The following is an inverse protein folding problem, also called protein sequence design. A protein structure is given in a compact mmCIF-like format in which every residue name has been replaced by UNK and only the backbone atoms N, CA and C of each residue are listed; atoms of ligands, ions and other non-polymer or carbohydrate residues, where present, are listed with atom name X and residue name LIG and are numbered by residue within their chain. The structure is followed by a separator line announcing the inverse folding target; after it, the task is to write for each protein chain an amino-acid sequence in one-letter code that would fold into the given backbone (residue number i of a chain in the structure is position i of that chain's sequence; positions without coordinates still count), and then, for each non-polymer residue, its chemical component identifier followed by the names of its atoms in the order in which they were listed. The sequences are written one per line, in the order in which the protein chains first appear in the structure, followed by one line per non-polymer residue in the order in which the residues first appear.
data_IF_029943239770
#
_entry.id   IF_029943239770
#
_cell.length_a   1.000
_cell.length_b   1.000
_cell.length_c   1.000
_cell.angle_alpha   90.00
_cell.angle_beta   90.00
_cell.angle_gamma   90.00
#
_symmetry.space_group_name_H-M   'P 1'
#
loop_
_entity.id
_entity.type
_entity.pdbx_description
1 polymer ?
#
# COMPACT_ATOMS: atom_id res chain seq x y z
N UNK A 1 -0.01 39.17 -14.22
CA UNK A 1 0.42 38.13 -15.35
C UNK A 1 0.66 38.69 -16.54
N UNK A 2 1.56 38.65 -17.56
CA UNK A 2 2.07 38.49 -18.51
C UNK A 2 0.72 38.10 -19.71
N UNK A 3 -0.13 37.97 -19.46
CA UNK A 3 -1.13 36.89 -20.36
C UNK A 3 -2.59 37.61 -20.70
N UNK A 4 -2.74 37.46 -21.67
CA UNK A 4 -4.35 38.08 -22.07
C UNK A 4 -5.76 37.48 -20.94
N UNK A 5 -6.37 38.26 -21.51
CA UNK A 5 -7.74 38.03 -20.23
C UNK A 5 -8.27 36.49 -20.32
N UNK A 6 -8.54 35.93 -19.77
CA UNK A 6 -9.15 34.81 -19.86
C UNK A 6 -10.50 34.26 -18.89
N UNK A 7 -10.91 33.03 -19.31
CA UNK A 7 -12.12 33.29 -19.21
C UNK A 7 -12.73 33.74 -17.63
N UNK A 8 -13.83 34.03 -17.39
CA UNK A 8 -14.58 34.36 -15.94
C UNK A 8 -14.28 32.97 -15.32
N UNK A 9 -13.94 33.32 -13.51
CA UNK A 9 -13.76 32.63 -12.95
C UNK A 9 -15.07 31.88 -11.95
N UNK A 10 -15.16 30.51 -12.57
CA UNK A 10 -16.32 29.58 -12.08
C UNK A 10 -15.90 28.99 -10.53
N UNK A 11 -17.28 29.80 -9.83
CA UNK A 11 -17.25 29.13 -8.70
C UNK A 11 -17.76 27.67 -8.50
N UNK A 12 -18.18 26.64 -8.13
CA UNK A 12 -18.55 25.34 -7.59
C UNK A 12 -18.71 25.13 -6.34
N UNK A 13 -19.39 23.95 -6.13
CA UNK A 13 -19.92 23.55 -4.65
C UNK A 13 -20.21 22.25 -4.69
N UNK A 14 -19.42 21.21 -4.00
CA UNK A 14 -19.63 19.88 -4.08
C UNK A 14 -20.02 19.58 -3.25
N UNK A 15 -20.90 18.41 -2.73
CA UNK A 15 -20.97 17.84 -1.37
C UNK A 15 -19.76 16.80 -0.68
N UNK A 16 -18.82 16.73 -1.15
CA UNK A 16 -18.01 15.97 -1.14
C UNK A 16 -16.71 15.71 -1.95
N UNK A 17 -15.22 15.55 -1.47
CA UNK A 17 -14.33 15.42 -2.01
C UNK A 17 -14.31 14.31 -3.65
N UNK A 18 -15.65 13.51 -3.18
CA UNK A 18 -15.53 12.37 -4.33
C UNK A 18 -16.43 12.95 -5.63
N UNK A 19 -17.54 13.65 -5.42
CA UNK A 19 -18.27 14.61 -6.36
C UNK A 19 -17.36 15.25 -6.91
N UNK A 20 -16.47 16.42 -6.25
CA UNK A 20 -14.97 17.69 -6.15
C UNK A 20 -14.70 16.27 -7.92
N UNK A 21 -13.81 15.69 -7.01
CA UNK A 21 -12.97 14.82 -8.18
C UNK A 21 -13.46 14.35 -9.57
N UNK A 22 -14.75 13.70 -9.24
CA UNK A 22 -15.57 13.61 -10.50
C UNK A 22 -15.89 14.66 -11.57
N UNK A 23 -16.65 15.78 -11.09
CA UNK A 23 -16.91 16.76 -11.53
C UNK A 23 -15.56 17.77 -12.46
N UNK A 24 -14.56 17.51 -11.36
CA UNK A 24 -13.15 17.89 -12.49
C UNK A 24 -12.65 16.99 -13.50
N UNK A 25 -12.90 15.69 -12.99
CA UNK A 25 -12.70 14.66 -14.14
C UNK A 25 -13.30 14.34 -15.13
N UNK A 26 -14.90 14.89 -15.23
CA UNK A 26 -15.42 14.90 -16.38
C UNK A 26 -15.59 16.58 -17.33
N UNK A 27 -14.58 17.98 -16.41
CA UNK A 27 -14.33 18.97 -17.17
C UNK A 27 -13.05 18.79 -17.78
N UNK A 28 -12.19 17.73 -17.29
CA UNK A 28 -10.67 17.55 -18.15
C UNK A 28 -10.77 16.07 -19.13
N UNK A 29 -12.21 15.36 -19.39
CA UNK A 29 -12.29 14.34 -20.16
C UNK A 29 -12.91 15.59 -21.20
N UNK A 30 -13.32 16.85 -21.21
CA UNK A 30 -14.53 18.02 -22.00
C UNK A 30 -12.83 18.30 -22.87
N UNK A 31 -11.74 18.94 -22.02
CA UNK A 31 -11.10 19.56 -22.15
C UNK A 31 -9.78 19.40 -23.02
N UNK A 32 -9.78 17.88 -22.75
CA UNK A 32 -8.62 17.16 -23.27
C UNK A 32 -9.11 17.11 -25.15
N UNK A 33 -10.09 17.30 -25.15
CA UNK A 33 -10.70 17.29 -26.76
C UNK A 33 -9.68 18.38 -27.94
N UNK A 34 -9.49 18.93 -26.80
CA UNK A 34 -9.06 20.90 -27.09
C UNK A 34 -7.73 21.21 -27.28
N UNK A 35 -6.77 20.70 -25.68
CA UNK A 35 -6.22 20.96 -24.96
C UNK A 35 -5.48 19.52 -24.61
N UNK A 36 -3.88 19.63 -24.54
CA UNK A 36 -2.77 19.00 -24.03
C UNK A 36 -2.99 18.53 -22.32
N UNK A 37 -2.95 17.26 -21.86
CA UNK A 37 -2.90 17.31 -20.55
C UNK A 37 -2.04 17.75 -19.89
N UNK A 38 -0.37 18.07 -20.35
CA UNK A 38 0.24 19.06 -20.11
C UNK A 38 -0.36 20.73 -19.67
N UNK A 39 -1.23 21.46 -19.92
CA UNK A 39 -1.78 22.26 -20.04
C UNK A 39 -2.54 22.84 -18.63
N UNK A 40 -3.07 22.01 -18.38
CA UNK A 40 -4.17 21.53 -17.52
C UNK A 40 -3.39 21.40 -16.20
N UNK A 41 -3.90 21.89 -14.97
CA UNK A 41 -3.24 22.26 -13.50
C UNK A 41 -4.43 21.68 -12.73
N UNK A 42 -4.63 20.84 -11.48
CA UNK A 42 -5.28 21.45 -9.93
C UNK A 42 -4.37 21.65 -9.04
N UNK A 43 -4.48 22.99 -8.53
CA UNK A 43 -4.05 23.22 -7.17
C UNK A 43 -5.32 22.41 -6.29
N UNK A 44 -4.34 22.11 -5.16
CA UNK A 44 -4.56 21.52 -3.60
C UNK A 44 -4.58 22.23 -2.82
N UNK A 45 -4.92 22.81 -1.45
CA UNK A 45 -4.27 22.93 -0.75
C UNK A 45 -3.25 21.88 0.33
N UNK A 46 -4.12 20.94 0.19
CA UNK A 46 -3.44 19.68 1.46
C UNK A 46 -3.33 18.54 0.38
N UNK A 47 -2.20 18.19 0.95
CA UNK A 47 -1.70 16.48 -0.26
C UNK A 47 -2.87 15.58 0.13
N UNK A 48 -3.61 15.46 1.41
CA UNK A 48 -4.76 14.66 1.25
C UNK A 48 -5.64 14.29 0.54
N UNK A 49 -6.37 15.79 0.21
CA UNK A 49 -7.02 16.01 -1.42
C UNK A 49 -6.67 15.35 -2.31
N UNK A 50 -5.53 15.02 -2.60
CA UNK A 50 -4.89 14.89 -4.19
C UNK A 50 -5.80 13.32 -3.85
N UNK A 51 -6.27 12.31 -3.00
CA UNK A 51 -6.60 11.03 -3.24
C UNK A 51 -7.88 10.89 -4.30
N UNK A 52 -8.92 11.55 -3.97
CA UNK A 52 -9.88 11.38 -4.29
C UNK A 52 -9.70 11.76 -6.05
N UNK A 53 -9.33 12.51 -6.27
CA UNK A 53 -8.98 13.23 -7.99
C UNK A 53 -7.96 11.61 -8.45
N UNK A 54 -6.92 11.39 -7.67
CA UNK A 54 -6.16 10.34 -8.15
C UNK A 54 -6.85 8.86 -8.67
N UNK A 55 -7.86 8.45 -7.24
CA UNK A 55 -8.52 7.20 -7.48
C UNK A 55 -9.72 7.53 -9.07
N UNK A 56 -10.22 8.74 -9.01
CA UNK A 56 -10.64 9.22 -10.21
C UNK A 56 -9.99 8.94 -11.40
N UNK A 57 -8.93 9.54 -11.58
CA UNK A 57 -7.83 9.95 -12.72
C UNK A 57 -7.70 8.34 -12.91
N UNK A 58 -6.94 7.36 -12.32
CA UNK A 58 -6.90 6.11 -12.43
C UNK A 58 -7.90 5.49 -12.90
N UNK A 59 -9.61 4.98 -12.58
CA UNK A 59 -10.81 4.91 -13.49
C UNK A 59 -11.07 5.31 -14.62
N UNK A 60 -10.73 6.64 -15.16
CA UNK A 60 -11.15 7.10 -16.38
C UNK A 60 -9.42 7.15 -17.01
N UNK A 61 -8.69 6.29 -16.86
CA UNK A 61 -6.85 6.54 -17.66
C UNK A 61 -6.56 7.78 -18.18
N UNK A 62 -6.94 8.98 -17.22
CA UNK A 62 -6.08 10.08 -17.23
C UNK A 62 -4.39 9.92 -16.55
N UNK A 63 -3.71 10.27 -17.64
CA UNK A 63 -2.61 10.61 -17.03
C UNK A 63 -1.76 11.67 -15.94
N UNK A 64 -1.60 11.61 -14.60
CA UNK A 64 -1.52 12.93 -14.10
C UNK A 64 0.12 12.45 -13.70
N UNK A 65 0.52 14.08 -13.02
CA UNK A 65 1.85 14.05 -12.29
C UNK A 65 1.35 14.75 -10.73
N UNK A 66 1.56 14.17 -9.47
CA UNK A 66 1.78 15.09 -8.46
C UNK A 66 2.99 15.87 -8.00
N UNK A 67 3.02 16.96 -8.09
CA UNK A 67 4.03 17.92 -7.77
C UNK A 67 4.09 18.68 -6.09
N UNK A 68 4.97 18.13 -5.53
CA UNK A 68 5.00 18.31 -3.89
C UNK A 68 4.17 17.70 -3.23
N UNK A 69 3.93 16.23 -3.77
CA UNK A 69 3.28 15.46 -2.86
C UNK A 69 4.08 13.88 -2.62
N UNK A 70 3.26 13.05 -2.13
CA UNK A 70 3.87 11.70 -1.45
C UNK A 70 3.20 11.09 -3.21
N UNK A 71 3.91 10.01 -3.50
CA UNK A 71 3.60 9.56 -4.96
C UNK A 71 2.77 8.56 -4.18
N UNK A 72 1.63 8.14 -5.28
CA UNK A 72 1.01 6.56 -4.92
C UNK A 72 1.55 5.91 -4.40
N UNK A 73 2.60 5.44 -4.85
CA UNK A 73 3.69 4.06 -5.15
C UNK A 73 4.36 4.36 -3.52
N UNK A 74 5.00 5.56 -2.99
CA UNK A 74 5.26 6.11 -1.59
C UNK A 74 4.63 5.99 -0.42
N UNK A 75 3.07 6.05 -0.50
CA UNK A 75 2.37 5.98 0.86
C UNK A 75 2.75 4.60 1.33
N UNK A 76 2.87 4.96 2.68
CA UNK A 76 2.61 3.67 3.66
C UNK A 76 2.33 2.44 3.25
N UNK A 77 0.75 2.71 3.34
CA UNK A 77 -0.51 1.91 3.10
C UNK A 77 -0.25 0.99 1.47
N UNK A 78 0.44 1.55 1.02
CA UNK A 78 0.45 1.30 -0.43
C UNK A 78 2.06 0.43 -0.47
N UNK A 79 2.76 0.85 0.27
CA UNK A 79 4.10 -0.16 0.32
C UNK A 79 4.23 -1.02 0.97
N UNK A 80 3.09 -1.27 2.37
CA UNK A 80 2.74 -1.95 3.03
C UNK A 80 2.04 -3.62 1.89
N UNK A 81 1.23 -2.70 1.51
CA UNK A 81 0.56 -3.97 0.58
C UNK A 81 0.72 -4.40 -0.61
N UNK A 82 2.11 -4.12 -1.26
CA UNK A 82 3.28 -4.13 -2.11
C UNK A 82 4.04 -5.06 -1.42
N UNK A 83 4.52 -4.76 -0.07
CA UNK A 83 5.13 -5.84 0.75
C UNK A 83 4.57 -7.35 0.95
N UNK A 84 3.22 -7.14 1.25
CA UNK A 84 2.97 -8.51 1.47
C UNK A 84 2.55 -9.48 -0.20
N UNK A 85 2.35 -8.64 -1.28
CA UNK A 85 2.64 -9.30 -2.38
C UNK A 85 4.04 -9.83 -2.79
N UNK A 86 4.73 -8.87 -2.31
CA UNK A 86 6.42 -9.44 -2.56
C UNK A 86 6.68 -10.35 -1.77
N UNK A 87 6.40 -10.98 -0.18
CA UNK A 87 6.96 -11.64 0.23
C UNK A 87 6.03 -13.31 -0.44
N UNK A 88 4.90 -12.91 -0.90
CA UNK A 88 3.99 -14.16 -1.21
C UNK A 88 4.83 -14.64 -2.63
N UNK A 89 4.95 -13.58 -3.74
CA UNK A 89 5.76 -13.66 -5.30
C UNK A 89 7.11 -14.64 -4.88
N UNK A 90 7.86 -13.78 -3.87
CA UNK A 90 9.55 -14.08 -3.60
C UNK A 90 9.74 -14.57 -1.98
N UNK A 91 10.31 -15.54 -2.23
CA UNK A 91 10.52 -16.14 -0.55
C UNK A 91 11.57 -15.65 -0.40
N UNK A 92 12.76 -15.11 -1.08
CA UNK A 92 14.32 -14.36 -0.99
C UNK A 92 13.93 -12.66 -0.19
N UNK A 93 12.67 -12.30 -0.40
CA UNK A 93 13.10 -10.82 -0.05
C UNK A 93 12.61 -10.08 1.34
N UNK A 94 13.87 -10.28 2.16
CA UNK A 94 13.74 -9.94 3.60
C UNK A 94 13.40 -9.02 3.87
N UNK A 95 13.47 -7.52 3.10
CA UNK A 95 13.19 -6.39 3.00
C UNK A 95 11.62 -6.09 3.08
N UNK A 96 11.30 -6.91 2.23
CA UNK A 96 9.24 -7.12 2.48
C UNK A 96 8.89 -8.11 3.44
N UNK A 97 9.49 -9.01 3.89
CA UNK A 97 9.17 -10.17 5.10
C UNK A 97 9.34 -9.41 6.04
N UNK A 98 10.61 -9.01 6.18
CA UNK A 98 10.25 -7.72 7.78
C UNK A 98 9.82 -6.57 7.77
N UNK A 99 9.12 -6.28 6.80
CA UNK A 99 8.39 -5.25 6.84
C UNK A 99 6.93 -5.27 7.63
N UNK A 100 6.46 -6.78 6.78
CA UNK A 100 4.99 -7.75 7.25
C UNK A 100 5.33 -8.23 8.47
N UNK A 101 6.13 -8.25 9.12
CA UNK A 101 6.14 -9.31 9.72
C UNK A 101 5.63 -8.69 10.88
N UNK A 102 5.88 -7.24 11.39
CA UNK A 102 5.13 -6.94 12.75
C UNK A 102 4.19 -5.41 12.10
N UNK A 103 3.61 -5.24 11.05
CA UNK A 103 2.62 -4.50 10.75
C UNK A 103 1.14 -5.43 9.97
N UNK A 104 0.33 -5.32 10.51
CA UNK A 104 -0.41 -4.93 11.85
C UNK A 104 0.84 -4.77 12.96
N UNK A 105 0.75 -4.86 14.02
CA UNK A 105 1.69 -5.00 15.73
C UNK A 105 1.06 -6.21 15.98
N UNK A 106 2.15 -7.20 15.99
CA UNK A 106 2.26 -8.62 16.25
C UNK A 106 2.60 -8.71 17.67
N UNK A 107 3.17 -7.54 18.27
CA UNK A 107 3.89 -7.92 19.47
C UNK A 107 5.52 -8.29 19.12
N UNK A 108 5.62 -8.25 17.89
CA UNK A 108 7.25 -8.68 17.39
C UNK A 108 8.32 -7.55 17.72
N UNK A 109 8.89 -6.87 18.88
CA UNK A 109 9.82 -6.50 18.98
C UNK A 109 11.20 -6.31 17.99
N UNK A 110 12.06 -5.20 18.56
CA UNK A 110 13.35 -5.30 17.07
C UNK A 110 14.53 -6.07 18.27
N UNK A 111 14.19 -6.95 19.58
CA UNK A 111 14.96 -8.14 19.63
C UNK A 111 14.53 -9.14 18.90
N UNK A 112 13.36 -9.49 18.54
CA UNK A 112 12.89 -10.70 17.84
C UNK A 112 13.42 -10.50 16.71
N UNK A 113 13.10 -8.97 16.34
CA UNK A 113 13.91 -9.11 14.49
C UNK A 113 15.02 -8.68 14.34
N UNK A 114 16.54 -8.65 15.54
CA UNK A 114 17.61 -9.13 15.69
C UNK A 114 18.21 -10.24 15.77
N UNK A 115 16.96 -11.32 16.52
CA UNK A 115 17.63 -12.55 16.39
C UNK A 115 17.53 -13.14 15.57
N UNK A 116 16.19 -12.94 14.58
CA UNK A 116 16.09 -13.49 13.00
C UNK A 116 17.34 -13.23 12.07
N UNK A 117 17.81 -11.79 12.15
CA UNK A 117 19.11 -11.83 11.25
C UNK A 117 20.17 -11.83 11.96
N UNK A 118 20.50 -12.49 13.35
CA UNK A 118 21.55 -12.88 13.77
C UNK A 118 21.67 -14.12 13.14
N UNK A 119 20.08 -15.48 13.47
CA UNK A 119 20.33 -16.94 12.61
C UNK A 119 19.99 -16.96 11.13
N UNK A 120 19.51 -15.81 10.59
CA UNK A 120 19.58 -15.46 9.12
C UNK A 120 21.54 -15.65 8.60
N UNK A 121 21.97 -14.70 9.27
CA UNK A 121 23.54 -14.55 8.79
C UNK A 121 24.55 -15.60 9.23
N UNK A 122 24.17 -16.06 10.43
CA UNK A 122 25.21 -17.18 11.01
C UNK A 122 24.53 -18.28 9.86
N UNK A 123 23.56 -18.90 9.69
CA UNK A 123 23.22 -19.81 8.68
C UNK A 123 23.33 -19.42 7.13
N UNK A 124 23.33 -18.41 6.73
CA UNK A 124 22.99 -17.55 5.18
C UNK A 124 21.55 -18.18 4.71
N UNK A 125 21.20 -18.15 5.29
CA UNK A 125 19.33 -18.69 5.16
C UNK A 125 18.43 -17.22 4.93
N UNK A 126 17.29 -16.82 4.27
CA UNK A 126 16.19 -16.19 4.62
C UNK A 126 15.90 -15.95 5.65
N UNK A 127 15.46 -14.60 6.10
CA UNK A 127 14.76 -14.53 7.08
C UNK A 127 13.18 -15.08 7.36
N UNK A 128 12.24 -15.70 6.32
CA UNK A 128 11.36 -16.04 6.54
C UNK A 128 12.11 -17.51 7.38
N UNK A 129 12.85 -18.24 6.74
CA UNK A 129 13.75 -19.78 6.89
C UNK A 129 14.22 -19.60 8.35
N UNK A 130 14.52 -18.66 8.68
CA UNK A 130 15.06 -18.25 9.80
C UNK A 130 14.06 -18.39 10.95
N UNK A 131 12.82 -17.75 10.47
CA UNK A 131 11.51 -17.86 11.58
C UNK A 131 11.32 -18.72 12.04
N UNK A 132 11.44 -20.14 10.79
CA UNK A 132 10.39 -21.05 10.83
C UNK A 132 11.54 -22.05 11.82
N UNK A 133 13.14 -22.31 11.29
CA UNK A 133 13.72 -22.78 12.15
C UNK A 133 13.94 -22.58 13.54
N UNK A 134 13.87 -21.29 13.88
CA UNK A 134 13.34 -20.75 15.01
C UNK A 134 12.68 -21.44 15.99
N UNK A 135 11.13 -21.23 15.31
CA UNK A 135 9.85 -22.13 15.62
C UNK A 135 10.57 -23.49 16.15
N UNK A 136 10.95 -24.30 15.16
CA UNK A 136 11.48 -25.56 15.47
C UNK A 136 12.14 -26.08 16.80
N UNK A 137 12.98 -25.20 16.81
CA UNK A 137 14.17 -24.89 17.83
C UNK A 137 13.21 -24.48 19.48
N UNK A 138 12.43 -23.88 19.19
CA UNK A 138 11.71 -23.46 20.40
C UNK A 138 12.76 -22.30 20.83
N UNK A 139 12.71 -21.69 19.83
CA UNK A 139 13.89 -20.08 20.44
C UNK A 139 12.93 -18.95 20.61
N UNK A 140 11.86 -19.07 20.88
CA UNK A 140 10.65 -17.86 20.75
C UNK A 140 10.06 -18.34 22.46
N UNK A 141 9.39 -16.94 22.77
CA UNK A 141 8.63 -16.76 24.07
C UNK A 141 7.36 -17.31 23.41
N UNK A 142 6.47 -17.95 24.06
CA UNK A 142 5.15 -18.12 24.00
C UNK A 142 3.97 -17.43 22.87
N UNK A 143 4.11 -16.21 23.38
CA UNK A 143 3.19 -15.14 22.73
C UNK A 143 3.90 -14.47 21.30
N UNK A 144 5.46 -14.65 21.19
CA UNK A 144 6.55 -14.81 20.03
C UNK A 144 5.93 -15.74 19.47
N UNK A 145 6.51 -16.93 19.47
CA UNK A 145 5.73 -18.25 18.55
C UNK A 145 5.07 -18.12 18.13
N UNK A 146 3.58 -17.84 18.73
CA UNK A 146 2.53 -17.45 18.32
C UNK A 146 1.99 -17.19 17.03
N UNK A 147 2.62 -15.79 17.25
CA UNK A 147 2.32 -14.74 16.47
C UNK A 147 3.26 -15.12 15.02
N UNK A 148 4.08 -15.57 15.06
CA UNK A 148 5.45 -15.93 14.19
C UNK A 148 4.91 -17.07 13.16
N UNK A 149 4.20 -17.86 14.07
CA UNK A 149 3.96 -19.40 13.44
C UNK A 149 2.47 -18.63 12.72
N UNK A 150 1.61 -18.21 13.30
CA UNK A 150 0.45 -17.72 12.54
C UNK A 150 1.24 -16.83 11.37
N UNK A 151 1.77 -15.77 11.45
CA UNK A 151 1.80 -15.24 10.05
C UNK A 151 2.96 -15.81 8.64
N UNK A 152 3.43 -16.79 9.23
CA UNK A 152 4.60 -17.78 8.81
C UNK A 152 3.13 -18.55 7.67
N UNK A 153 2.66 -18.99 8.98
CA UNK A 153 1.22 -20.21 8.11
C UNK A 153 0.11 -19.62 7.36
N UNK A 154 0.02 -18.20 7.19
CA UNK A 154 -0.41 -17.35 6.04
C UNK A 154 0.00 -17.11 4.72
N UNK A 155 1.43 -17.04 5.25
CA UNK A 155 2.30 -16.78 3.99
C UNK A 155 2.42 -17.95 3.37
N UNK A 156 2.56 -19.00 3.37
CA UNK A 156 2.33 -20.75 2.93
C UNK A 156 1.12 -20.67 2.27
N UNK A 157 -0.37 -20.49 3.12
CA UNK A 157 -1.51 -20.73 2.20
C UNK A 157 -1.58 -19.57 0.99
N UNK A 158 -1.45 -18.25 1.61
CA UNK A 158 -1.38 -17.59 0.76
C UNK A 158 -0.65 -17.74 -0.98
N UNK A 159 0.74 -18.72 -0.63
CA UNK A 159 1.57 -19.05 -1.97
C UNK A 159 0.60 -20.05 -2.28
N UNK A 160 -0.34 -20.98 -2.04
CA UNK A 160 -0.96 -21.72 -2.35
C UNK A 160 -1.59 -21.19 -3.18
N UNK A 161 -2.47 -19.91 -2.43
CA UNK A 161 -4.07 -19.44 -3.34
C UNK A 161 -3.22 -18.67 -4.08
N UNK A 162 -2.18 -18.37 -4.69
CA UNK A 162 -1.26 -17.37 -5.73
C UNK A 162 -1.85 -18.18 -7.30
N UNK A 163 -1.70 -19.71 -7.44
CA UNK A 163 -1.84 -20.36 -8.31
C UNK A 163 -2.84 -20.45 -8.42
N UNK A 164 -4.12 -19.78 -8.07
CA UNK A 164 -5.72 -20.43 -8.75
C UNK A 164 -6.52 -19.14 -8.40
N UNK A 165 -6.07 -18.16 -7.66
CA UNK A 165 -6.82 -17.04 -7.69
C UNK A 165 -6.43 -15.84 -8.88
N UNK A 166 -7.21 -14.50 -8.67
CA UNK A 166 -6.54 -13.40 -9.67
C UNK A 166 -5.96 -12.63 -8.32
N UNK A 167 -5.01 -11.97 -8.66
CA UNK A 167 -4.16 -11.16 -8.26
C UNK A 167 -4.95 -9.92 -7.13
N UNK A 168 -6.16 -9.51 -7.54
CA UNK A 168 -6.84 -8.35 -7.03
C UNK A 168 -7.91 -9.51 -5.86
N UNK A 169 -8.09 -10.63 -5.86
CA UNK A 169 -8.74 -11.07 -4.49
C UNK A 169 -8.00 -11.86 -4.56
N UNK A 170 -6.85 -12.20 -4.44
CA UNK A 170 -6.14 -12.14 -3.34
C UNK A 170 -5.30 -11.35 -2.93
N UNK A 171 -4.94 -10.55 -3.44
CA UNK A 171 -4.96 -9.32 -2.05
C UNK A 171 -5.67 -8.60 -1.31
N UNK A 172 -6.88 -8.83 -1.43
CA UNK A 172 -8.12 -8.44 -1.19
C UNK A 172 -8.02 -9.34 0.59
N UNK A 173 -7.84 -10.91 0.10
CA UNK A 173 -7.83 -12.04 1.07
C UNK A 173 -6.69 -11.96 2.03
N UNK A 174 -5.45 -11.60 1.58
CA UNK A 174 -4.27 -11.56 2.20
C UNK A 174 -4.69 -10.14 3.12
N UNK A 175 -4.84 -9.23 2.88
CA UNK A 175 -5.21 -7.76 3.80
C UNK A 175 -6.35 -7.92 4.80
N UNK A 176 -7.25 -8.87 4.42
CA UNK A 176 -8.30 -8.99 5.47
C UNK A 176 -7.94 -10.09 6.20
N UNK A 177 -7.24 -11.11 6.25
CA UNK A 177 -6.49 -12.55 6.61
C UNK A 177 -5.38 -11.50 7.61
N UNK A 178 -4.42 -10.98 7.37
CA UNK A 178 -3.34 -10.26 7.93
C UNK A 178 -3.81 -9.70 9.34
N UNK A 179 -4.79 -9.19 8.65
CA UNK A 179 -5.59 -7.83 10.02
C UNK A 179 -5.48 -6.73 9.63
N UNK A 180 -4.56 -6.82 8.32
CA UNK A 180 -4.37 -5.34 7.69
C UNK A 180 -5.20 -4.55 7.31
N UNK A 181 -6.40 -4.84 6.55
CA UNK A 181 -7.96 -3.63 6.62
C UNK A 181 -8.00 -3.16 7.98
N UNK A 182 -8.56 -4.43 8.95
CA UNK A 182 -8.77 -4.13 10.24
C UNK A 182 -8.37 -2.59 10.68
N UNK A 183 -6.85 -2.55 10.70
CA UNK A 183 -6.13 -1.64 11.20
C UNK A 183 -5.83 0.06 10.62
N UNK A 184 -6.32 -0.40 9.67
CA UNK A 184 -6.40 0.54 8.86
C UNK A 184 -7.81 1.40 8.97
N UNK A 185 -9.09 0.65 9.31
CA UNK A 185 -10.40 0.87 9.90
C UNK A 185 -9.64 1.91 11.16
N UNK A 186 -9.36 1.29 12.02
CA UNK A 186 -8.86 2.09 13.24
C UNK A 186 -8.37 2.90 13.13
N UNK A 187 -7.69 3.43 12.40
CA UNK A 187 -6.44 4.64 12.79
C UNK A 187 -7.75 6.04 11.79
N UNK A 188 -8.64 5.68 11.17
CA UNK A 188 -9.50 6.60 10.65
C UNK A 188 -10.63 8.06 11.87
N UNK A 189 -10.20 6.98 13.51
CA UNK A 189 -10.96 7.22 13.98
C UNK A 189 -9.98 7.94 15.22
#
# INVERSE_FOLDING_TARGET
SNGDDGDLVKLNCYKNGKEEARAVGEIIEQKKKNNTLNDIAILVRAIYQTREFEERFLKIGVNYRIVGGIKFYERAEVKDAICYLRTINQKFDDIAFERILNTPKRGLGEATIKQLYQFSSTNKICLEDSAKKLLELDKFKPKIKSAIKNIVGLIVKWRSDLKTKKHYDLLKIVLDESGYSEMLKNKKD
#
